data_IF_469974131192
#
_entry.id   IF_469974131192
#
_cell.length_a   1.000
_cell.length_b   1.000
_cell.length_c   1.000
_cell.angle_alpha   90.00
_cell.angle_beta   90.00
_cell.angle_gamma   90.00
#
_symmetry.space_group_name_H-M   'P 1'
#
loop_
_entity.id
_entity.type
_entity.pdbx_description
1 polymer ?
#
# COMPACT_ATOMS: atom_id res chain seq x y z
N UNK A 1 -39.13 1.12 -26.64
CA UNK A 1 -37.60 1.35 -26.13
C UNK A 1 -38.22 1.10 -24.60
N UNK A 2 -37.65 0.28 -23.84
CA UNK A 2 -37.59 -0.12 -22.04
C UNK A 2 -37.22 0.99 -21.18
N UNK A 3 -38.22 1.82 -20.29
CA UNK A 3 -38.06 3.27 -19.47
C UNK A 3 -37.05 2.24 -18.74
N UNK A 4 -35.95 3.29 -18.72
CA UNK A 4 -35.23 2.75 -17.44
C UNK A 4 -35.63 2.93 -16.27
N UNK A 5 -35.43 1.69 -15.27
CA UNK A 5 -36.34 1.80 -13.93
C UNK A 5 -35.96 3.08 -12.97
N UNK A 6 -34.93 3.54 -13.40
CA UNK A 6 -34.00 4.51 -12.70
C UNK A 6 -35.14 6.16 -12.79
N UNK A 7 -35.66 6.40 -14.11
CA UNK A 7 -36.59 7.51 -14.44
C UNK A 7 -37.76 7.42 -13.25
N UNK A 8 -38.78 5.94 -12.60
CA UNK A 8 -39.33 5.56 -12.26
C UNK A 8 -39.41 5.72 -11.01
N UNK A 9 -38.31 6.47 -9.94
CA UNK A 9 -37.98 6.06 -8.60
C UNK A 9 -38.85 7.28 -8.28
N UNK A 10 -39.13 6.94 -6.90
CA UNK A 10 -39.61 8.02 -6.10
C UNK A 10 -38.66 9.02 -5.57
N UNK A 11 -39.06 10.43 -5.00
CA UNK A 11 -37.58 11.13 -4.76
C UNK A 11 -36.97 10.77 -3.13
N UNK A 12 -38.01 10.14 -2.53
CA UNK A 12 -37.69 8.93 -1.09
C UNK A 12 -36.59 7.44 -1.37
N UNK A 13 -36.86 7.15 -2.80
CA UNK A 13 -36.19 5.98 -3.36
C UNK A 13 -34.93 6.36 -3.56
N UNK A 14 -34.54 7.27 -4.50
CA UNK A 14 -33.17 8.01 -4.66
C UNK A 14 -32.49 8.16 -3.27
N UNK A 15 -33.07 9.40 -2.35
CA UNK A 15 -31.93 9.76 -1.40
C UNK A 15 -31.70 8.28 -0.07
N UNK A 16 -32.26 6.99 0.10
CA UNK A 16 -32.43 5.66 0.30
C UNK A 16 -30.74 5.28 -0.31
N UNK A 17 -31.12 5.80 -1.93
CA UNK A 17 -29.74 4.96 -2.76
C UNK A 17 -28.64 5.62 -2.04
N UNK A 18 -28.69 6.65 -2.10
CA UNK A 18 -27.51 7.85 -1.81
C UNK A 18 -27.30 7.92 -0.41
N UNK A 19 -27.87 7.60 0.80
CA UNK A 19 -27.62 7.45 2.49
C UNK A 19 -27.13 6.24 2.49
N UNK A 20 -27.41 4.73 1.41
CA UNK A 20 -26.90 3.45 1.88
C UNK A 20 -25.49 3.57 1.56
N UNK A 21 -25.53 4.35 0.16
CA UNK A 21 -24.16 4.73 -0.52
C UNK A 21 -22.96 4.98 0.43
N UNK A 22 -23.31 6.06 0.89
CA UNK A 22 -22.73 7.13 1.86
C UNK A 22 -22.15 5.94 3.13
N UNK A 23 -23.23 5.58 3.90
CA UNK A 23 -22.78 4.40 4.55
C UNK A 23 -21.67 3.30 4.75
N UNK A 24 -22.15 2.94 3.45
CA UNK A 24 -20.98 1.62 2.76
C UNK A 24 -19.75 2.84 2.63
N UNK A 25 -19.81 3.40 1.85
CA UNK A 25 -18.28 4.18 1.74
C UNK A 25 -17.64 4.46 2.91
N UNK A 26 -18.30 5.14 3.79
CA UNK A 26 -17.63 5.79 5.15
C UNK A 26 -17.09 4.50 5.35
N UNK A 27 -17.74 3.45 5.58
CA UNK A 27 -17.14 2.19 6.93
C UNK A 27 -15.86 1.54 5.98
N UNK A 28 -16.05 1.49 4.07
CA UNK A 28 -15.04 1.02 3.30
C UNK A 28 -14.08 1.77 3.81
N UNK A 29 -13.56 3.12 3.81
CA UNK A 29 -12.89 4.38 4.11
C UNK A 29 -12.11 3.96 5.39
N UNK A 30 -13.11 3.43 6.45
CA UNK A 30 -12.73 3.40 8.20
C UNK A 30 -11.89 1.81 8.12
N UNK A 31 -12.39 0.84 7.40
CA UNK A 31 -11.41 -0.18 7.02
C UNK A 31 -10.11 0.06 6.43
N UNK A 32 -10.48 0.49 5.23
CA UNK A 32 -9.26 1.20 4.77
C UNK A 32 -8.10 1.71 5.41
N UNK A 33 -8.23 2.85 6.36
CA UNK A 33 -7.89 3.57 7.04
C UNK A 33 -7.23 2.93 8.37
N UNK A 34 -8.00 1.65 8.59
CA UNK A 34 -7.43 0.69 10.29
C UNK A 34 -7.26 -0.23 9.21
N UNK A 35 -6.56 -0.62 7.86
CA UNK A 35 -5.88 -2.00 7.84
C UNK A 35 -4.70 -1.91 7.69
N UNK A 36 -3.73 -2.85 8.01
CA UNK A 36 -2.27 -3.22 8.00
C UNK A 36 -1.91 -2.35 6.77
N UNK A 37 -0.81 -1.45 6.55
CA UNK A 37 -0.38 -1.13 5.66
C UNK A 37 -0.09 -2.23 4.37
N UNK A 38 -0.24 -1.57 3.45
CA UNK A 38 -0.13 -2.21 2.05
C UNK A 38 1.08 -3.51 1.53
N UNK A 39 2.00 -1.73 2.06
CA UNK A 39 3.55 -2.31 1.70
C UNK A 39 4.52 -2.41 3.05
N UNK A 40 5.05 -3.47 3.10
CA UNK A 40 6.16 -3.39 4.53
C UNK A 40 7.68 -3.09 4.08
N UNK A 41 7.91 -1.85 4.37
CA UNK A 41 9.42 -1.73 3.73
C UNK A 41 10.41 -1.88 4.83
N UNK A 42 11.57 -2.57 4.79
CA UNK A 42 12.20 -3.03 5.38
C UNK A 42 13.87 -2.32 4.84
N UNK A 43 14.44 -1.84 6.10
CA UNK A 43 15.74 -0.79 5.80
C UNK A 43 16.54 -2.10 6.40
N UNK A 44 17.87 -2.16 5.63
CA UNK A 44 18.82 -3.07 5.88
C UNK A 44 19.91 -2.18 5.56
N UNK A 45 20.89 -1.97 6.65
CA UNK A 45 21.71 -0.82 6.34
C UNK A 45 23.49 -1.58 6.48
N UNK A 46 23.87 -1.58 5.27
CA UNK A 46 25.22 -2.74 5.40
C UNK A 46 25.98 -2.04 6.02
N UNK A 47 26.39 -2.66 7.42
CA UNK A 47 27.69 -2.34 8.55
C UNK A 47 29.09 -2.58 7.25
N UNK A 48 29.50 -1.84 6.93
CA UNK A 48 30.88 -1.86 6.23
C UNK A 48 31.79 -1.21 7.04
N UNK A 49 33.07 -2.23 6.97
CA UNK A 49 33.92 -1.51 7.48
C UNK A 49 35.08 -1.21 6.13
N UNK A 50 35.37 -0.11 6.31
CA UNK A 50 36.41 0.62 4.97
C UNK A 50 37.25 -0.11 4.23
N UNK A 51 37.90 -1.41 4.60
CA UNK A 51 38.65 -1.94 3.57
C UNK A 51 37.75 -2.43 3.02
N UNK A 52 36.26 -2.86 3.14
CA UNK A 52 35.27 -4.36 2.78
C UNK A 52 34.16 -3.61 1.74
N UNK A 53 34.06 -1.86 1.95
CA UNK A 53 32.71 -1.44 1.05
C UNK A 53 33.47 -1.50 -0.40
N UNK A 54 34.68 -2.10 -0.82
CA UNK A 54 35.03 -2.31 -2.35
C UNK A 54 34.74 -3.59 -2.92
N UNK A 55 34.82 -4.66 -2.09
CA UNK A 55 34.58 -5.97 -2.03
C UNK A 55 33.63 -6.88 -1.30
N UNK A 56 33.27 -6.54 -0.12
CA UNK A 56 32.06 -7.38 0.36
C UNK A 56 30.94 -8.17 -0.51
N UNK A 57 30.74 -9.35 -0.32
CA UNK A 57 29.47 -9.48 -0.62
C UNK A 57 28.14 -9.19 0.83
N UNK A 58 27.26 -8.41 -0.34
CA UNK A 58 25.99 -7.52 0.67
C UNK A 58 25.25 -8.42 0.81
N UNK A 59 24.97 -9.37 2.37
CA UNK A 59 23.98 -10.24 2.23
C UNK A 59 23.25 -9.81 3.18
N UNK A 60 21.72 -9.42 1.92
CA UNK A 60 20.95 -9.07 2.38
C UNK A 60 19.52 -10.06 2.57
N UNK A 61 19.09 -10.22 4.14
CA UNK A 61 18.07 -11.20 4.30
C UNK A 61 16.89 -10.73 4.03
N UNK A 62 15.96 -10.95 3.25
CA UNK A 62 14.59 -11.13 2.84
C UNK A 62 13.34 -11.81 3.44
N UNK A 63 12.58 -11.11 4.36
CA UNK A 63 11.61 -12.11 5.18
C UNK A 63 10.79 -13.10 3.57
N UNK A 64 10.18 -14.07 4.06
CA UNK A 64 10.29 -15.04 3.67
C UNK A 64 8.39 -14.44 2.36
N UNK A 65 8.06 -14.61 1.65
CA UNK A 65 7.37 -14.29 0.71
C UNK A 65 6.15 -15.49 0.60
N UNK A 66 5.42 -14.40 1.26
CA UNK A 66 4.06 -15.30 1.64
C UNK A 66 2.71 -15.25 0.32
N UNK A 67 1.36 -15.76 0.39
CA UNK A 67 0.68 -15.64 -0.66
C UNK A 67 -0.29 -14.38 -0.13
N UNK A 68 0.31 -13.68 1.06
CA UNK A 68 -0.07 -12.42 0.93
C UNK A 68 0.71 -11.07 0.91
N UNK A 69 2.04 -11.43 0.53
CA UNK A 69 3.52 -10.40 0.50
C UNK A 69 4.18 -10.70 -1.39
N UNK A 70 3.08 -11.08 -2.26
CA UNK A 70 3.59 -11.58 -3.76
C UNK A 70 4.97 -10.79 -4.41
N UNK A 71 4.75 -9.70 -4.05
CA UNK A 71 5.80 -9.12 -4.94
C UNK A 71 6.79 -7.93 -3.73
N UNK A 72 7.94 -8.41 -4.34
CA UNK A 72 9.54 -7.79 -3.87
C UNK A 72 9.72 -6.95 -4.28
N UNK A 73 9.49 -5.65 -3.53
CA UNK A 73 10.59 -4.44 -4.38
C UNK A 73 11.83 -3.98 -3.17
N UNK A 74 13.49 -4.20 -4.14
CA UNK A 74 14.86 -4.04 -3.57
C UNK A 74 14.85 -3.15 -4.40
N UNK A 75 15.13 -1.85 -3.51
CA UNK A 75 15.95 -0.34 -3.85
C UNK A 75 16.95 -0.77 -2.79
N UNK A 76 18.69 0.10 -3.74
CA UNK A 76 19.41 0.58 -3.25
C UNK A 76 19.70 1.87 -2.96
N UNK A 77 19.91 2.30 -2.06
CA UNK A 77 20.40 3.69 -1.65
C UNK A 77 21.71 3.97 -1.12
N UNK A 78 22.38 4.75 -1.82
CA UNK A 78 23.65 5.33 -1.31
C UNK A 78 23.59 6.59 -0.78
N UNK A 79 24.10 6.82 0.19
CA UNK A 79 24.48 7.78 1.22
C UNK A 79 25.78 8.25 1.77
N UNK A 80 26.25 9.15 0.95
CA UNK A 80 27.66 9.81 1.11
C UNK A 80 27.80 10.48 2.27
N UNK A 81 29.00 10.55 3.09
CA UNK A 81 28.54 12.06 4.14
C UNK A 81 29.79 12.59 3.71
N UNK A 82 29.66 13.35 2.78
CA UNK A 82 30.17 14.33 2.38
C UNK A 82 30.80 15.69 3.18
N UNK A 83 32.31 15.23 4.12
CA UNK A 83 32.66 16.28 4.53
C UNK A 83 33.86 16.98 4.29
N UNK A 84 33.43 17.78 3.26
CA UNK A 84 34.13 19.11 2.75
C UNK A 84 34.78 20.06 3.52
#
# INVERSE_FOLDING_TARGET
SVPMRLYSMHKREFVMVFVAFFACFGLAVFIGLAGPPITSTVEHKAHLNSSDMATGPFIMKTPALSTYSQQLWVIAKFSTSNTD
#
